data_IF_770352744200
#
_entry.id   IF_770352744200
#
_cell.length_a   1.000
_cell.length_b   1.000
_cell.length_c   1.000
_cell.angle_alpha   90.00
_cell.angle_beta   90.00
_cell.angle_gamma   90.00
#
_symmetry.space_group_name_H-M   'P 1'
#
loop_
_entity.id
_entity.type
_entity.pdbx_description
1 polymer ?
#
# COMPACT_ATOMS: atom_id res chain seq x y z
N UNK A 1 -7.71 3.56 32.40
CA UNK A 1 -7.47 2.82 31.49
C UNK A 1 -5.99 2.20 31.91
N UNK A 2 -5.87 0.61 32.08
CA UNK A 2 -4.89 0.18 32.63
C UNK A 2 -3.87 0.06 31.21
N UNK A 3 -2.31 0.41 31.61
CA UNK A 3 -1.31 0.01 30.40
C UNK A 3 -0.97 -0.98 29.52
N UNK A 4 -1.34 -2.03 30.22
CA UNK A 4 -1.95 -3.22 29.81
C UNK A 4 -2.63 -3.10 28.28
N UNK A 5 -3.79 -2.54 28.46
CA UNK A 5 -4.95 -2.61 27.76
C UNK A 5 -3.97 -1.82 26.33
N UNK A 6 -2.88 -0.11 27.33
CA UNK A 6 -3.31 0.76 26.03
C UNK A 6 -2.19 -0.26 25.12
N UNK A 7 -0.81 -0.92 25.77
CA UNK A 7 -0.11 -1.63 24.99
C UNK A 7 -1.10 -2.42 24.35
N UNK A 8 -1.92 -3.39 24.24
CA UNK A 8 -2.48 -4.65 23.28
C UNK A 8 -3.23 -3.52 22.16
N UNK A 9 -4.11 -2.48 22.47
CA UNK A 9 -4.66 -1.69 21.73
C UNK A 9 -3.79 -0.86 20.57
N UNK A 10 -2.55 -0.58 21.26
CA UNK A 10 -1.54 -0.08 20.23
C UNK A 10 -0.72 -0.50 19.28
N UNK A 11 -0.74 -1.87 19.55
CA UNK A 11 0.10 -3.53 19.08
C UNK A 11 -0.71 -3.59 17.83
N UNK A 12 -2.12 -3.93 18.26
CA UNK A 12 -3.63 -4.16 17.32
C UNK A 12 -3.40 -3.19 15.99
N UNK A 13 -3.36 -1.72 16.58
CA UNK A 13 -3.41 -0.66 15.70
C UNK A 13 -2.56 -1.15 14.80
N UNK A 14 -1.06 -1.09 14.97
CA UNK A 14 0.36 -1.07 14.39
C UNK A 14 0.12 -2.23 13.59
N UNK A 15 -0.33 -3.16 13.75
CA UNK A 15 -0.63 -4.49 13.19
C UNK A 15 -1.31 -4.24 12.03
N UNK A 16 -2.86 -4.37 12.56
CA UNK A 16 -3.70 -3.61 11.20
C UNK A 16 -3.28 -2.36 10.13
N UNK A 17 -2.23 -0.91 10.99
CA UNK A 17 -1.95 -0.29 10.04
C UNK A 17 -0.56 -0.76 8.91
N UNK A 18 0.12 -1.59 9.18
CA UNK A 18 1.15 -2.24 8.85
C UNK A 18 0.95 -3.54 7.63
N UNK A 19 -0.63 -3.86 7.95
CA UNK A 19 -1.10 -5.09 6.99
C UNK A 19 -1.90 -4.10 5.45
N UNK A 20 -2.50 -2.74 6.09
CA UNK A 20 -3.27 -2.24 4.89
C UNK A 20 -1.87 -1.47 4.49
N UNK A 21 -0.75 -1.08 4.67
CA UNK A 21 0.33 -0.47 4.12
C UNK A 21 1.22 -1.04 3.22
N UNK A 22 1.44 -2.52 4.27
CA UNK A 22 1.96 -3.85 3.21
C UNK A 22 0.74 -4.27 1.71
N UNK A 23 -0.44 -4.39 1.75
CA UNK A 23 -1.60 -4.35 0.91
C UNK A 23 -1.62 -3.39 0.12
N UNK A 24 -0.94 -1.71 0.53
CA UNK A 24 -0.95 -0.57 -0.81
C UNK A 24 0.38 -0.51 -1.57
N UNK A 25 1.48 -1.03 -1.07
CA UNK A 25 2.24 -1.51 -1.58
C UNK A 25 2.20 -2.53 -2.76
N UNK A 26 1.66 -3.29 -2.39
CA UNK A 26 1.15 -4.54 -3.38
C UNK A 26 0.00 -4.10 -4.24
N UNK A 27 -0.65 -3.37 -4.11
CA UNK A 27 -1.48 -2.37 -4.83
C UNK A 27 -1.34 -1.56 -5.93
N UNK A 28 0.20 -0.46 -5.39
CA UNK A 28 0.82 0.34 -5.95
C UNK A 28 1.65 -0.37 -7.59
N UNK A 29 2.81 -1.46 -6.55
CA UNK A 29 3.18 -2.16 -7.34
C UNK A 29 2.65 -3.18 -8.72
N UNK A 30 1.30 -3.60 -8.32
CA UNK A 30 1.04 -4.41 -9.22
C UNK A 30 0.24 -3.35 -10.42
N UNK A 31 -0.41 -2.80 -9.95
CA UNK A 31 -1.17 -1.60 -10.59
C UNK A 31 -0.09 -0.75 -11.85
N UNK A 32 1.14 -0.62 -11.34
CA UNK A 32 2.16 0.24 -11.90
C UNK A 32 2.57 -1.37 -12.81
N UNK A 33 2.59 -2.38 -12.23
CA UNK A 33 3.18 -3.51 -13.18
C UNK A 33 1.98 -3.67 -14.55
N UNK A 34 0.64 -3.43 -14.05
CA UNK A 34 -0.15 -3.45 -15.50
C UNK A 34 -0.65 -2.32 -16.45
N UNK A 35 -0.65 -1.36 -15.48
CA UNK A 35 -0.51 -0.23 -16.62
C UNK A 35 0.95 1.01 -16.93
N UNK A 36 2.02 0.55 -16.40
CA UNK A 36 3.17 0.87 -16.75
C UNK A 36 3.89 0.03 -17.34
N UNK A 37 3.80 -1.45 -16.98
CA UNK A 37 4.20 -2.13 -17.85
C UNK A 37 5.12 -2.25 -19.12
N UNK A 38 5.59 -3.60 -19.81
CA UNK A 38 5.92 -3.43 -21.43
C UNK A 38 4.59 -3.50 -22.65
N UNK A 39 3.78 -3.43 -22.38
CA UNK A 39 2.57 -3.90 -23.38
C UNK A 39 2.05 -2.08 -22.70
N UNK A 40 2.06 -1.75 -21.94
CA UNK A 40 1.69 0.14 -21.71
C UNK A 40 1.42 1.07 -22.69
N UNK A 41 0.58 1.41 -23.04
CA UNK A 41 -0.03 2.46 -24.10
C UNK A 41 0.77 3.58 -23.69
N UNK A 42 1.39 4.77 -24.39
CA UNK A 42 2.10 5.72 -24.70
C UNK A 42 0.97 7.09 -23.27
N UNK A 43 0.14 6.91 -23.75
CA UNK A 43 -0.83 7.25 -22.89
C UNK A 43 -0.63 7.34 -21.15
N UNK A 44 -0.94 5.61 -21.14
CA UNK A 44 -0.51 5.15 -19.27
C UNK A 44 0.72 5.78 -19.02
N UNK A 45 1.75 5.58 -19.80
CA UNK A 45 3.18 5.85 -19.53
C UNK A 45 3.29 7.63 -18.65
N UNK A 46 2.41 7.95 -19.67
CA UNK A 46 2.91 9.23 -19.11
C UNK A 46 1.77 10.29 -17.48
N UNK A 47 1.14 8.68 -17.16
CA UNK A 47 0.33 9.30 -15.91
C UNK A 47 1.00 9.26 -14.40
N UNK A 48 0.64 10.29 -14.11
CA UNK A 48 1.52 10.35 -12.29
C UNK A 48 1.94 8.64 -11.52
N UNK A 49 0.97 8.05 -11.91
CA UNK A 49 1.07 6.38 -11.43
C UNK A 49 2.29 6.09 -11.96
N UNK A 50 3.00 6.51 -13.36
CA UNK A 50 3.81 6.00 -14.05
C UNK A 50 5.04 7.36 -14.22
N UNK A 51 4.75 7.58 -13.46
CA UNK A 51 5.99 8.67 -13.11
C UNK A 51 7.01 8.42 -11.92
#
# INVERSE_FOLDING_TARGET
>A
MSRKHLLVTAAVAALCAGILVLFTDIETSVTRWVNCGPLATGGERRSEVCR
#
